data_IF_106812638878
#
_entry.id   IF_106812638878
#
_cell.length_a   1.000
_cell.length_b   1.000
_cell.length_c   1.000
_cell.angle_alpha   90.00
_cell.angle_beta   90.00
_cell.angle_gamma   90.00
#
_symmetry.space_group_name_H-M   'P 1'
#
loop_
_entity.id
_entity.type
_entity.pdbx_description
1 polymer ?
#
# COMPACT_ATOMS: atom_id res chain seq x y z
N UNK A 1 21.10 -13.73 -5.17
CA UNK A 1 19.82 -12.76 -4.72
C UNK A 1 19.85 -12.70 -6.89
N UNK A 2 18.39 -12.91 -6.57
CA UNK A 2 17.86 -12.31 -8.48
C UNK A 2 17.64 -10.98 -8.49
N UNK A 3 18.49 -10.52 -9.21
CA UNK A 3 18.14 -8.88 -9.73
C UNK A 3 17.23 -8.64 -10.80
N UNK A 4 16.31 -7.59 -10.88
CA UNK A 4 15.36 -7.33 -11.69
C UNK A 4 15.37 -6.48 -12.04
N UNK A 5 14.47 -5.75 -12.93
CA UNK A 5 14.32 -4.92 -13.52
C UNK A 5 13.29 -3.94 -12.80
N UNK A 6 13.28 -2.88 -11.83
CA UNK A 6 11.87 -2.57 -10.84
C UNK A 6 11.33 -1.65 -12.29
N UNK A 7 9.87 -2.23 -12.35
CA UNK A 7 8.63 -1.23 -12.98
C UNK A 7 8.31 -0.34 -13.11
N UNK A 8 8.66 0.28 -11.71
CA UNK A 8 8.32 1.50 -11.02
C UNK A 8 9.30 2.57 -11.28
N UNK A 9 10.51 2.34 -11.28
CA UNK A 9 11.69 2.90 -11.13
C UNK A 9 12.81 2.81 -12.73
N UNK A 10 12.48 1.83 -13.29
CA UNK A 10 13.00 1.34 -14.27
C UNK A 10 14.92 1.18 -14.16
N UNK A 11 14.96 0.67 -12.69
CA UNK A 11 16.64 0.50 -12.61
C UNK A 11 16.54 -1.08 -12.29
N UNK A 12 17.99 -1.66 -12.51
CA UNK A 12 18.53 -2.95 -12.29
C UNK A 12 18.78 -2.71 -10.33
N UNK A 13 17.38 -3.65 -9.71
CA UNK A 13 17.65 -4.01 -8.81
C UNK A 13 17.48 -5.07 -7.83
N UNK A 14 18.03 -5.07 -6.26
CA UNK A 14 17.01 -6.48 -6.04
C UNK A 14 16.11 -5.76 -5.19
N UNK A 15 15.08 -7.28 -4.77
CA UNK A 15 14.11 -7.08 -3.87
C UNK A 15 13.70 -7.80 -2.61
N UNK A 16 12.91 -7.51 -1.55
CA UNK A 16 12.78 -8.41 -1.02
C UNK A 16 10.96 -8.86 -1.17
N UNK A 17 10.91 -10.00 -0.55
CA UNK A 17 9.42 -10.68 -0.96
C UNK A 17 8.75 -10.80 0.45
N UNK A 18 7.40 -10.53 0.72
CA UNK A 18 6.66 -10.51 1.35
C UNK A 18 5.70 -11.21 1.19
N UNK A 19 5.77 -12.57 2.44
CA UNK A 19 3.73 -13.12 2.83
C UNK A 19 2.52 -12.15 2.41
N UNK A 20 1.80 -12.03 2.70
CA UNK A 20 0.64 -11.49 2.79
C UNK A 20 0.03 -12.33 3.98
N UNK A 21 -0.50 -11.40 4.58
CA UNK A 21 -1.43 -11.63 5.84
C UNK A 21 -2.40 -11.18 5.89
N UNK A 22 -3.85 -11.04 6.35
CA UNK A 22 -4.89 -10.23 6.41
C UNK A 22 -6.04 -10.69 8.02
N UNK A 23 -6.65 -9.32 7.99
CA UNK A 23 -7.56 -8.79 9.00
C UNK A 23 -8.43 -8.94 8.40
N UNK A 24 -9.63 -9.58 9.52
CA UNK A 24 -11.27 -9.10 9.01
C UNK A 24 -11.81 -7.46 9.05
N UNK A 25 -12.07 -6.95 7.82
CA UNK A 25 -12.43 -5.70 8.59
C UNK A 25 -13.57 -6.01 9.57
N UNK A 26 -13.26 -4.81 10.70
CA UNK A 26 -14.02 -4.04 11.57
C UNK A 26 -14.91 -3.33 11.51
N UNK A 27 -15.22 -2.42 10.66
CA UNK A 27 -15.93 -1.15 10.28
C UNK A 27 -17.51 -1.23 10.01
N UNK A 28 -18.02 -0.61 10.78
CA UNK A 28 -19.89 -0.25 10.71
C UNK A 28 -20.38 -1.20 9.44
N UNK A 29 -19.23 -0.30 8.34
CA UNK A 29 -20.18 -0.38 6.88
C UNK A 29 -19.80 -1.81 5.99
N UNK A 30 -18.67 -2.51 6.88
CA UNK A 30 -18.64 -3.72 6.65
C UNK A 30 -17.54 -3.72 5.13
N UNK A 31 -17.08 -2.14 4.84
CA UNK A 31 -15.76 -2.23 3.73
C UNK A 31 -14.45 -1.56 4.21
N UNK A 32 -13.66 -1.44 3.42
CA UNK A 32 -12.46 -0.59 3.74
C UNK A 32 -12.25 0.36 4.01
N UNK A 33 -12.08 1.18 4.98
CA UNK A 33 -12.14 2.77 5.52
C UNK A 33 -11.53 3.33 4.37
N UNK A 34 -12.42 4.79 3.76
CA UNK A 34 -11.88 5.42 3.10
C UNK A 34 -12.39 6.68 3.29
N UNK A 35 -11.11 7.51 3.38
CA UNK A 35 -11.31 9.34 4.23
C UNK A 35 -10.98 10.31 2.48
N UNK A 36 -12.40 10.65 2.24
CA UNK A 36 -11.71 11.77 0.94
C UNK A 36 -13.11 13.00 1.17
N UNK A 37 -12.74 13.90 -0.31
CA UNK A 37 -13.52 14.56 -0.29
C UNK A 37 -13.54 15.63 1.06
N UNK A 38 -14.98 16.08 0.88
CA UNK A 38 -15.28 16.69 2.65
C UNK A 38 -14.94 16.05 3.88
N UNK A 39 -14.77 14.90 4.42
CA UNK A 39 -14.09 14.11 4.97
C UNK A 39 -12.80 14.46 5.17
N UNK A 40 -12.03 14.44 3.89
CA UNK A 40 -10.72 14.72 3.98
C UNK A 40 -10.43 16.23 4.55
N UNK A 41 -10.92 17.26 3.75
CA UNK A 41 -10.94 18.09 4.34
C UNK A 41 -11.37 18.63 5.80
N UNK A 42 -12.45 18.15 6.35
CA UNK A 42 -12.50 18.19 7.85
C UNK A 42 -11.55 17.35 8.98
N UNK A 43 -10.60 16.69 8.14
CA UNK A 43 -9.51 15.85 8.71
C UNK A 43 -8.59 16.90 8.45
N UNK A 44 -8.45 17.73 7.82
CA UNK A 44 -7.41 18.91 7.47
C UNK A 44 -7.53 19.82 8.77
N UNK A 45 -8.94 19.93 9.26
CA UNK A 45 -8.75 21.28 10.14
C UNK A 45 -8.79 20.68 11.70
N UNK A 46 -8.96 19.32 11.83
CA UNK A 46 -9.07 18.53 13.32
C UNK A 46 -8.38 18.89 14.34
N UNK A 47 -8.99 19.75 15.32
CA UNK A 47 -8.29 20.26 16.20
C UNK A 47 -7.56 19.38 17.40
N UNK A 48 -8.00 18.11 17.14
CA UNK A 48 -7.08 17.09 18.35
C UNK A 48 -5.83 16.75 17.94
N UNK A 49 -5.54 17.01 16.48
CA UNK A 49 -4.74 16.65 16.07
C UNK A 49 -3.31 17.58 15.78
N UNK A 50 -1.84 17.60 15.91
CA UNK A 50 -0.96 18.66 15.76
C UNK A 50 -1.39 18.70 14.24
N UNK A 51 -0.99 20.20 13.83
CA UNK A 51 -0.63 20.29 12.39
C UNK A 51 0.13 18.91 11.23
N UNK A 52 1.18 18.72 11.88
CA UNK A 52 2.23 17.62 11.67
C UNK A 52 1.50 16.30 11.20
N UNK A 53 0.85 15.90 12.10
CA UNK A 53 -0.23 14.57 12.37
C UNK A 53 -0.80 14.85 11.50
N UNK A 54 -1.92 15.72 11.29
CA UNK A 54 -2.89 16.46 10.34
C UNK A 54 -2.48 16.37 8.89
N UNK A 55 -1.25 16.72 8.30
CA UNK A 55 -0.38 16.65 7.20
C UNK A 55 -0.36 15.45 6.49
N UNK A 56 0.57 14.23 8.08
CA UNK A 56 0.70 12.76 7.62
C UNK A 56 -0.28 12.33 7.74
N UNK A 57 -1.58 12.67 8.30
CA UNK A 57 -2.92 11.86 7.74
C UNK A 57 -3.30 12.22 6.50
N UNK A 58 -3.00 13.11 5.68
CA UNK A 58 -3.94 13.93 4.82
C UNK A 58 -2.97 12.38 3.58
N UNK A 59 -1.62 13.23 3.57
CA UNK A 59 -0.42 12.38 2.54
C UNK A 59 -1.21 10.26 2.41
N UNK A 60 -1.33 10.11 3.64
CA UNK A 60 -1.70 8.90 3.82
C UNK A 60 -3.09 8.38 3.27
N UNK A 61 -4.06 9.20 3.00
CA UNK A 61 -5.07 9.05 2.90
C UNK A 61 -4.75 9.31 1.10
N UNK A 62 -4.40 10.31 0.62
CA UNK A 62 -4.00 10.75 -0.83
C UNK A 62 -3.37 9.61 -1.51
N UNK A 63 -2.76 8.62 -0.74
CA UNK A 63 -1.63 7.66 -1.45
C UNK A 63 -3.32 6.19 -1.71
N UNK A 64 -3.16 6.14 -1.05
CA UNK A 64 -4.05 5.06 -0.39
C UNK A 64 -5.48 5.17 -1.34
N UNK A 65 -6.74 6.60 -1.13
CA UNK A 65 -7.17 6.65 -2.54
C UNK A 65 -7.08 6.86 -3.93
N UNK A 66 -4.96 6.86 -4.25
CA UNK A 66 -5.03 6.99 -5.30
C UNK A 66 -4.38 5.46 -5.91
N UNK A 67 -4.87 4.80 -5.29
CA UNK A 67 -4.31 3.28 -5.36
C UNK A 67 -3.12 2.58 -5.44
N UNK A 68 -2.19 3.46 -4.67
CA UNK A 68 -0.50 3.36 -4.77
C UNK A 68 -0.85 2.33 -3.94
N UNK A 69 0.27 1.05 -3.81
CA UNK A 69 0.37 0.01 -3.15
C UNK A 69 2.09 -0.05 -2.36
N UNK A 70 1.84 0.46 -0.92
CA UNK A 70 2.76 0.75 -0.17
C UNK A 70 3.01 -0.21 0.94
N UNK A 71 3.90 -0.54 1.70
CA UNK A 71 4.14 -0.79 3.08
C UNK A 71 3.97 0.71 4.28
N UNK A 72 3.07 0.58 4.56
CA UNK A 72 2.96 1.46 5.82
C UNK A 72 3.29 1.06 7.29
N UNK A 73 4.00 1.53 7.91
CA UNK A 73 3.78 1.26 9.33
C UNK A 73 4.01 -0.20 9.89
N UNK A 74 5.31 -0.25 10.56
CA UNK A 74 5.70 -1.97 11.25
C UNK A 74 4.81 -2.16 12.37
N UNK A 75 3.56 -1.97 12.12
CA UNK A 75 3.13 -3.00 13.84
C UNK A 75 2.69 -4.54 13.78
N UNK A 76 3.40 -4.91 14.74
CA UNK A 76 2.93 -6.42 15.42
C UNK A 76 1.43 -7.15 14.60
N UNK A 77 1.40 -7.54 13.50
CA UNK A 77 -0.27 -8.05 13.14
C UNK A 77 0.14 -9.50 13.51
N UNK A 78 -0.87 -9.93 14.98
CA UNK A 78 -1.59 -11.30 15.01
C UNK A 78 -2.68 -11.41 14.37
N UNK A 79 -2.53 -12.79 13.14
CA UNK A 79 -3.49 -13.26 12.62
C UNK A 79 -3.03 -14.49 12.17
N UNK A 80 -4.14 -15.16 11.83
CA UNK A 80 -3.83 -16.87 11.76
C UNK A 80 -4.77 -16.92 10.40
N UNK A 81 -4.81 -15.60 9.41
CA UNK A 81 -5.35 -15.47 7.88
C UNK A 81 -4.02 -15.63 7.07
N UNK A 82 -3.22 -16.25 6.93
CA UNK A 82 -2.50 -16.22 5.71
C UNK A 82 -3.05 -16.36 4.14
N UNK A 83 -2.66 -14.87 3.05
CA UNK A 83 -3.27 -15.22 1.84
C UNK A 83 -2.36 -16.00 1.29
N UNK A 84 -2.73 -17.34 0.57
CA UNK A 84 -2.12 -18.13 -0.47
C UNK A 84 -2.21 -17.33 -1.79
N UNK A 85 -1.05 -17.24 -2.31
CA UNK A 85 -1.37 -16.82 -4.12
C UNK A 85 -1.16 -15.28 -4.17
N UNK A 86 -0.63 -14.05 -2.97
CA UNK A 86 -1.04 -12.56 -3.12
C UNK A 86 0.44 -13.00 -2.13
N UNK A 87 1.13 -12.54 -3.21
CA UNK A 87 2.93 -11.63 -2.58
C UNK A 87 2.78 -10.48 -2.78
N UNK A 88 3.67 -9.73 -2.17
CA UNK A 88 4.32 -8.22 -2.00
C UNK A 88 5.61 -9.10 -2.59
N UNK A 89 6.55 -8.13 -3.63
CA UNK A 89 7.75 -7.32 -3.35
C UNK A 89 7.91 -6.08 -3.54
N UNK A 90 9.29 -6.00 -2.76
CA UNK A 90 9.53 -4.69 -2.84
C UNK A 90 11.07 -3.72 -3.51
N UNK A 91 11.34 -2.62 -4.30
CA UNK A 91 12.57 -2.68 -4.60
C UNK A 91 13.14 -1.66 -3.50
N UNK A 92 14.49 -2.23 -3.73
CA UNK A 92 15.18 -1.35 -2.49
C UNK A 92 16.00 -0.55 -3.12
N UNK A 93 16.09 0.00 -4.27
CA UNK A 93 16.15 1.56 -5.55
C UNK A 93 15.04 2.36 -5.00
N UNK A 94 14.11 2.27 -5.21
CA UNK A 94 12.80 3.08 -4.76
C UNK A 94 11.77 3.29 -4.09
N UNK A 95 11.96 1.53 -3.57
CA UNK A 95 11.42 0.94 -2.23
C UNK A 95 9.94 1.54 -2.41
N UNK A 96 9.23 1.14 -4.13
CA UNK A 96 7.68 0.78 -4.60
C UNK A 96 7.99 -0.86 -4.80
N UNK A 97 6.11 -0.67 -3.80
CA UNK A 97 5.41 -2.37 -3.80
C UNK A 97 5.27 -2.93 -5.25
N UNK A 98 5.15 -3.87 -5.64
CA UNK A 98 4.79 -4.78 -6.85
C UNK A 98 3.66 -5.73 -5.98
N UNK A 99 2.42 -5.99 -6.74
CA UNK A 99 1.61 -7.05 -5.99
C UNK A 99 1.53 -7.98 -7.24
N UNK A 100 1.62 -9.65 -6.45
CA UNK A 100 1.46 -10.38 -7.48
C UNK A 100 0.74 -11.60 -6.90
N UNK A 101 -0.18 -12.07 -8.26
CA UNK A 101 -1.30 -12.79 -8.00
C UNK A 101 -0.77 -14.69 -8.63
N UNK A 102 -0.99 -15.58 -8.29
CA UNK A 102 -0.07 -16.51 -8.55
C UNK A 102 0.96 -16.43 -9.24
N UNK A 103 2.24 -16.15 -8.96
CA UNK A 103 3.17 -15.90 -9.48
C UNK A 103 3.37 -14.69 -10.55
N UNK A 104 2.29 -14.09 -10.71
CA UNK A 104 2.19 -12.73 -11.68
C UNK A 104 2.39 -11.71 -11.31
N UNK A 105 2.73 -10.91 -11.87
CA UNK A 105 2.50 -9.19 -11.54
C UNK A 105 1.70 -8.25 -11.94
N UNK A 106 0.85 -7.94 -10.76
CA UNK A 106 -0.58 -7.13 -11.13
C UNK A 106 -0.31 -5.56 -10.73
N UNK A 107 0.28 -5.66 -10.28
CA UNK A 107 1.00 -3.73 -10.01
C UNK A 107 2.10 -3.42 -9.65
N UNK A 108 2.66 -2.87 -10.19
CA UNK A 108 1.92 -1.10 -11.08
C UNK A 108 1.03 -1.81 -12.16
N UNK A 109 0.25 -1.73 -12.79
CA UNK A 109 -0.40 -1.94 -13.84
C UNK A 109 0.59 -1.80 -15.40
N UNK A 110 0.78 -2.86 -15.53
CA UNK A 110 1.67 -2.68 -16.98
C UNK A 110 1.00 -1.50 -17.98
N UNK A 111 1.24 -1.03 -18.58
CA UNK A 111 0.74 0.05 -20.12
C UNK A 111 0.08 -0.64 -20.81
N UNK A 112 -1.39 -0.68 -20.89
CA UNK A 112 -2.05 -1.58 -21.98
C UNK A 112 -1.37 -0.76 -23.13
N UNK A 113 -0.26 -1.41 -23.73
CA UNK A 113 -0.68 -1.38 -25.40
C UNK A 113 -2.02 -1.13 -25.92
N UNK A 114 -2.77 0.14 -26.22
CA UNK A 114 -3.33 -0.07 -27.07
C UNK A 114 -3.95 -0.15 -28.47
#
# INVERSE_FOLDING_TARGET
MTRFTCPGCNQLSEQAWFNTYANRIASTDGVPLRIQGADLERLSQNPQFPPEVRKQKIEYWNRVNSGEVFLDRWAPVHTDVFVAGLELSVCHGCMQAAIWLGGEMVYPPRDREE
#
